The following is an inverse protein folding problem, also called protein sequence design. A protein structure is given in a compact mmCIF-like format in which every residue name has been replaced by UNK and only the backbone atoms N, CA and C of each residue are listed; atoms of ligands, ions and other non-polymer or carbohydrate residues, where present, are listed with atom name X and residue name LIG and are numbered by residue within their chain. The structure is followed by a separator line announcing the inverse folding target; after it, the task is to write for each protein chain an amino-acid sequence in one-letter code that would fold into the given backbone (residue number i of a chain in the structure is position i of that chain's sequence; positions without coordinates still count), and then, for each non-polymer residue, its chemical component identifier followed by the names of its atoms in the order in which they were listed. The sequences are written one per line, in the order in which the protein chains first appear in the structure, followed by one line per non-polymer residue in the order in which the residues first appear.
data_IF_463114798482
#
_entry.id   IF_463114798482
#
_cell.length_a   1.000
_cell.length_b   1.000
_cell.length_c   1.000
_cell.angle_alpha   90.00
_cell.angle_beta   90.00
_cell.angle_gamma   90.00
#
_symmetry.space_group_name_H-M   'P 1'
#
loop_
_entity.id
_entity.type
_entity.pdbx_description
1 polymer ?
#
# COMPACT_ATOMS: atom_id res chain seq x y z
N UNK A 1 1.69 -6.48 2.90
CA UNK A 1 1.33 -7.59 3.49
C UNK A 1 2.23 -8.79 3.48
N UNK A 2 3.06 -9.43 1.90
CA UNK A 2 3.73 -10.65 1.90
C UNK A 2 5.05 -9.65 3.28
N UNK A 3 5.53 -8.67 2.55
CA UNK A 3 7.08 -8.61 3.25
C UNK A 3 6.95 -8.39 5.51
N UNK A 4 5.82 -8.00 5.62
CA UNK A 4 5.28 -8.55 7.09
C UNK A 4 5.09 -9.80 7.30
N UNK A 5 4.27 -10.61 6.78
CA UNK A 5 4.30 -12.08 6.86
C UNK A 5 6.13 -12.31 7.46
N UNK A 6 6.79 -11.94 6.02
CA UNK A 6 8.18 -12.49 5.76
C UNK A 6 8.69 -11.94 7.46
N UNK A 7 8.54 -10.84 7.99
CA UNK A 7 9.36 -10.69 8.86
C UNK A 7 9.01 -10.71 10.13
N UNK A 8 7.79 -11.66 10.36
CA UNK A 8 7.07 -12.18 11.62
C UNK A 8 7.86 -13.43 11.43
N UNK A 9 7.55 -14.79 9.86
CA UNK A 9 7.75 -16.03 10.42
C UNK A 9 9.34 -16.43 9.67
N UNK A 10 10.21 -15.37 9.08
CA UNK A 10 11.18 -15.89 8.96
C UNK A 10 12.46 -14.45 9.50
N UNK A 11 12.52 -14.03 10.61
CA UNK A 11 13.08 -12.62 11.09
C UNK A 11 14.80 -13.08 10.76
N UNK A 12 14.97 -14.10 10.88
CA UNK A 12 16.37 -14.38 10.61
C UNK A 12 17.00 -13.98 9.10
N UNK A 13 15.96 -14.07 8.24
CA UNK A 13 15.91 -13.57 6.41
C UNK A 13 15.93 -12.13 6.66
N UNK A 14 15.72 -11.11 7.41
CA UNK A 14 15.01 -9.87 7.43
C UNK A 14 16.10 -9.08 8.43
N UNK A 15 16.47 -8.66 7.51
CA UNK A 15 17.46 -7.44 8.17
C UNK A 15 16.85 -5.56 8.52
N UNK A 16 16.07 -5.68 8.00
CA UNK A 16 14.84 -4.13 7.89
C UNK A 16 13.72 -4.10 6.99
N UNK A 17 12.63 -3.77 7.44
CA UNK A 17 11.30 -3.54 6.99
C UNK A 17 11.00 -2.47 6.17
N UNK A 18 10.96 -2.43 4.54
CA UNK A 18 10.19 -0.98 4.24
C UNK A 18 8.40 -1.21 3.87
N UNK A 19 7.97 -0.32 4.37
CA UNK A 19 6.22 -0.82 4.37
C UNK A 19 6.13 0.66 3.33
N UNK A 20 5.40 0.38 1.85
CA UNK A 20 5.22 2.21 1.33
C UNK A 20 3.93 1.99 1.18
N UNK A 21 3.00 3.03 1.47
CA UNK A 21 1.22 2.89 1.16
C UNK A 21 0.98 1.50 1.33
N UNK A 22 1.29 1.51 2.70
CA UNK A 22 0.33 0.19 2.80
C UNK A 22 -1.22 0.42 2.94
N UNK A 23 -2.19 -0.96 2.76
CA UNK A 23 -3.71 -0.78 2.50
C UNK A 23 -3.90 -1.82 3.50
N UNK A 24 -3.15 -1.80 4.38
CA UNK A 24 -3.86 -3.09 5.67
C UNK A 24 -2.78 -2.65 6.20
N UNK A 25 -3.40 -2.85 7.95
CA UNK A 25 -2.42 -2.71 9.02
C UNK A 25 -2.89 -4.14 9.82
N UNK A 26 -3.75 -4.25 10.46
CA UNK A 26 -4.23 -5.93 10.51
C UNK A 26 -5.75 -6.68 10.60
N UNK A 27 -6.47 -5.90 9.88
CA UNK A 27 -7.50 -6.47 9.34
C UNK A 27 -7.74 -6.98 8.00
N UNK A 28 -8.28 -7.63 7.85
CA UNK A 28 -8.68 -8.33 6.58
C UNK A 28 -9.80 -7.05 6.29
N UNK A 29 -9.93 -7.26 4.95
CA UNK A 29 -11.18 -6.78 3.95
C UNK A 29 -11.38 -5.31 4.62
N UNK A 30 -10.59 -4.30 4.97
CA UNK A 30 -10.94 -3.03 5.13
C UNK A 30 -11.49 -2.45 4.31
N UNK A 31 -12.41 -0.88 4.72
CA UNK A 31 -13.37 -0.43 4.22
C UNK A 31 -12.49 0.21 3.29
N UNK A 32 -11.37 0.56 2.78
CA UNK A 32 -10.62 1.17 1.90
C UNK A 32 -9.92 0.82 0.83
N UNK A 33 -10.40 -0.47 0.67
CA UNK A 33 -10.23 -1.44 -0.11
C UNK A 33 -11.36 -1.96 -1.27
N UNK A 34 -12.45 -1.04 -0.46
CA UNK A 34 -14.10 -1.28 -1.22
C UNK A 34 -13.78 -0.84 -2.91
N UNK A 35 -12.98 0.51 -3.13
CA UNK A 35 -12.92 0.87 -4.48
C UNK A 35 -12.55 -0.27 -5.47
N UNK A 36 -11.20 -0.76 -4.81
CA UNK A 36 -10.38 -1.92 -5.96
C UNK A 36 -11.50 -3.22 -6.11
N UNK A 37 -12.57 -3.56 -4.82
CA UNK A 37 -14.01 -4.67 -4.95
C UNK A 37 -14.40 -3.91 -6.00
N UNK A 38 -14.93 -2.94 -6.46
CA UNK A 38 -15.74 -2.47 -7.07
C UNK A 38 -15.66 -2.84 -8.32
N UNK A 39 -13.99 -2.47 -9.04
CA UNK A 39 -14.18 -2.17 -10.10
C UNK A 39 -13.28 -3.89 -10.60
N UNK A 40 -13.44 -4.58 -9.31
CA UNK A 40 -12.94 -5.96 -9.80
C UNK A 40 -14.61 -6.83 -10.16
N UNK A 41 -15.42 -6.27 -9.20
CA UNK A 41 -16.79 -6.95 -9.61
C UNK A 41 -17.53 -6.43 -11.11
N UNK A 42 -17.20 -4.92 -11.37
CA UNK A 42 -17.61 -4.71 -12.81
C UNK A 42 -16.67 -5.65 -14.15
N UNK A 43 -15.27 -5.49 -13.76
CA UNK A 43 -14.47 -6.48 -14.61
C UNK A 43 -14.79 -7.99 -14.76
N UNK A 44 -15.76 -8.67 -13.54
CA UNK A 44 -16.13 -9.82 -14.07
C UNK A 44 -17.71 -9.72 -14.03
N UNK A 45 -18.35 -8.88 -14.27
CA UNK A 45 -19.93 -8.95 -14.82
C UNK A 45 -19.45 -8.39 -15.82
N UNK A 46 -19.04 -7.30 -16.73
CA UNK A 46 -19.03 -6.55 -17.83
C UNK A 46 -18.02 -7.00 -18.81
N UNK A 47 -18.21 -6.23 -20.06
CA UNK A 47 -16.72 -5.96 -21.06
C UNK A 47 -16.10 -4.92 -20.75
N UNK A 48 -14.68 -4.49 -20.61
CA UNK A 48 -13.99 -4.02 -19.81
C UNK A 48 -14.06 -2.05 -19.88
N UNK A 49 -14.60 -2.07 -21.17
CA UNK A 49 -15.31 -0.81 -21.67
C UNK A 49 -16.28 -0.60 -21.36
N UNK A 50 -17.59 -1.11 -20.87
CA UNK A 50 -18.85 -1.06 -19.88
C UNK A 50 -18.32 -0.84 -18.83
N UNK A 51 -17.37 -1.89 -18.19
CA UNK A 51 -17.40 -1.66 -16.75
C UNK A 51 -16.38 -0.48 -16.74
N UNK A 52 -15.24 0.01 -17.07
CA UNK A 52 -14.80 1.56 -17.03
C UNK A 52 -15.92 2.62 -17.09
N UNK A 53 -16.59 2.46 -18.21
CA UNK A 53 -18.30 3.75 -18.19
C UNK A 53 -19.04 3.56 -16.67
N UNK A 54 -19.24 2.12 -16.44
CA UNK A 54 -20.06 1.95 -15.08
C UNK A 54 -19.21 3.08 -13.75
N UNK A 55 -18.11 2.48 -13.55
CA UNK A 55 -17.33 2.66 -12.64
C UNK A 55 -17.04 4.16 -12.68
N UNK A 56 -16.75 5.24 -13.92
CA UNK A 56 -16.58 6.33 -14.16
C UNK A 56 -18.05 7.28 -13.53
N UNK A 57 -19.08 6.35 -13.99
CA UNK A 57 -20.31 6.94 -13.21
C UNK A 57 -20.69 6.35 -12.06
N UNK A 58 -20.18 5.98 -11.02
CA UNK A 58 -20.04 5.89 -9.34
C UNK A 58 -19.89 6.57 -8.76
N UNK A 59 -20.62 6.46 -7.19
CA UNK A 59 -20.30 7.54 -6.27
C UNK A 59 -18.88 7.25 -5.75
N UNK A 60 -18.13 6.03 -6.33
CA UNK A 60 -17.15 5.84 -5.63
C UNK A 60 -15.79 6.43 -6.60
N UNK A 61 -16.28 6.87 -8.26
CA UNK A 61 -14.90 7.60 -8.53
C UNK A 61 -15.33 8.92 -8.39
N UNK A 62 -16.70 9.15 -8.10
CA UNK A 62 -16.96 10.72 -8.12
C UNK A 62 -15.92 11.13 -6.51
N UNK A 63 -16.23 10.30 -5.57
CA UNK A 63 -15.71 11.32 -4.28
C UNK A 63 -13.75 10.85 -4.70
N UNK A 64 -13.37 9.57 -5.28
CA UNK A 64 -11.93 9.57 -5.35
C UNK A 64 -11.72 10.59 -6.43
N UNK A 65 -12.61 11.41 -7.30
CA UNK A 65 -11.86 12.56 -7.95
C UNK A 65 -12.14 14.20 -7.15
N UNK A 66 -12.31 14.00 -6.46
CA UNK A 66 -12.82 15.03 -5.28
C UNK A 66 -11.36 14.61 -4.17
N UNK A 67 -11.79 13.85 -3.58
CA UNK A 67 -10.66 13.37 -2.47
C UNK A 67 -9.03 12.65 -2.78
N UNK A 68 -9.01 12.10 -3.53
CA UNK A 68 -8.04 11.08 -3.93
C UNK A 68 -7.68 11.28 -5.75
N UNK A 69 -7.04 11.86 -6.40
CA UNK A 69 -7.70 11.94 -7.57
C UNK A 69 -6.14 10.52 -8.42
N UNK A 70 -5.32 10.53 -8.03
CA UNK A 70 -4.47 9.44 -7.99
C UNK A 70 -4.73 8.04 -7.80
N UNK A 71 -5.50 7.40 -6.57
CA UNK A 71 -5.90 6.69 -6.68
C UNK A 71 -7.09 6.60 -7.63
N UNK A 72 -8.09 7.46 -8.42
CA UNK A 72 -9.23 7.31 -9.62
C UNK A 72 -8.58 6.86 -10.34
N UNK A 73 -7.25 7.75 -11.01
CA UNK A 73 -6.15 7.60 -11.99
C UNK A 73 -5.66 5.75 -12.28
N UNK A 74 -5.13 5.57 -11.51
CA UNK A 74 -4.96 4.22 -10.53
C UNK A 74 -6.10 3.12 -11.21
N UNK A 75 -7.16 3.69 -10.87
CA UNK A 75 -7.98 2.11 -11.01
C UNK A 75 -8.66 2.48 -11.79
N UNK A 76 -8.95 3.61 -12.81
CA UNK A 76 -9.47 3.92 -13.84
C UNK A 76 -7.97 2.91 -15.04
N UNK A 77 -7.01 2.50 -14.79
CA UNK A 77 -5.88 1.85 -15.39
C UNK A 77 -6.03 0.26 -15.15
N UNK A 78 -6.91 0.01 -14.64
CA UNK A 78 -6.96 -1.73 -14.27
C UNK A 78 -8.16 -1.86 -15.37
N UNK A 79 -8.91 -1.17 -16.01
CA UNK A 79 -9.53 -1.40 -16.95
C UNK A 79 -9.17 -1.90 -18.50
N UNK A 80 -8.07 -1.44 -18.43
CA UNK A 80 -6.71 -1.21 -19.85
C UNK A 80 -6.01 -2.43 -19.74
N UNK A 81 -6.16 -3.50 -18.34
CA UNK A 81 -5.40 -4.48 -18.57
C UNK A 81 -5.51 -5.40 -18.70
N UNK A 82 -4.76 -6.49 -19.70
CA UNK A 82 -5.31 -7.62 -20.56
C UNK A 82 -4.23 -8.80 -19.89
N UNK A 83 -4.77 -10.23 -19.50
CA UNK A 83 -6.20 -10.14 -19.56
C UNK A 83 -7.42 -9.89 -18.57
N UNK A 84 -8.30 -9.12 -18.50
CA UNK A 84 -9.18 -8.55 -17.70
C UNK A 84 -10.00 -9.23 -16.74
N UNK A 85 -9.79 -10.90 -16.59
CA UNK A 85 -10.24 -11.79 -16.52
C UNK A 85 -9.48 -12.22 -14.81
N UNK A 86 -7.89 -12.20 -15.22
CA UNK A 86 -6.87 -12.01 -14.08
C UNK A 86 -7.44 -10.85 -13.07
N UNK A 87 -7.47 -9.69 -14.01
CA UNK A 87 -7.07 -8.20 -13.32
C UNK A 87 -8.44 -8.18 -12.35
N UNK A 88 -9.67 -8.62 -12.43
CA UNK A 88 -10.83 -8.92 -11.64
C UNK A 88 -10.66 -10.33 -10.74
N UNK A 89 -10.34 -11.05 -11.52
CA UNK A 89 -10.37 -11.97 -10.03
C UNK A 89 -9.09 -11.39 -9.02
N UNK A 90 -7.55 -10.78 -9.42
CA UNK A 90 -6.72 -10.23 -8.35
C UNK A 90 -6.99 -9.33 -7.34
N UNK A 91 -8.23 -7.83 -7.90
CA UNK A 91 -9.33 -7.60 -7.47
C UNK A 91 -10.06 -7.67 -6.26
N UNK A 92 -10.41 -8.72 -6.71
CA UNK A 92 -11.74 -9.23 -6.00
C UNK A 92 -11.07 -10.13 -4.57
N UNK A 93 -9.88 -10.50 -5.41
CA UNK A 93 -8.63 -11.90 -3.51
C UNK A 93 -8.36 -10.15 -2.88
N UNK A 94 -7.72 -9.96 -3.20
CA UNK A 94 -7.16 -8.53 -2.23
C UNK A 94 -7.61 -7.90 -1.81
N UNK A 95 -8.95 -7.37 -1.97
CA UNK A 95 -9.96 -6.31 -1.76
C UNK A 95 -10.41 -7.09 0.13
N UNK A 96 -10.74 -9.06 -0.36
CA UNK A 96 -11.30 -9.62 0.62
C UNK A 96 -9.81 -9.99 1.34
N UNK A 97 -8.49 -9.95 1.54
CA UNK A 97 -7.58 -10.18 1.91
C UNK A 97 -6.97 -9.32 3.03
N UNK A 98 -6.15 -9.71 3.92
CA UNK A 98 -5.16 -8.82 5.10
C UNK A 98 -3.62 -9.09 5.14
N UNK A 99 -3.42 -8.42 6.03
CA UNK A 99 -1.92 -8.71 5.99
C UNK A 99 -1.16 -10.05 6.26
N UNK A 100 -2.28 -10.93 7.16
CA UNK A 100 -2.14 -12.06 7.68
C UNK A 100 -1.16 -11.98 8.87
N UNK A 101 -0.89 -11.26 9.93
CA UNK A 101 -0.12 -11.01 10.47
C UNK A 101 -1.10 -10.33 11.37
N UNK A 102 -0.98 -10.51 12.65
CA UNK A 102 -2.04 -10.08 14.10
C UNK A 102 -1.07 -8.75 14.55
N UNK A 103 -1.70 -8.19 15.95
CA UNK A 103 -0.99 -7.28 16.89
C UNK A 103 0.24 -7.48 17.47
N UNK A 104 -0.24 -8.65 17.80
CA UNK A 104 1.56 -9.19 18.47
C UNK A 104 2.80 -9.82 18.03
N UNK A 105 1.83 -10.26 16.95
CA UNK A 105 3.04 -10.63 16.07
C UNK A 105 4.08 -9.28 15.08
N UNK A 106 3.28 -8.04 14.88
CA UNK A 106 4.41 -6.83 14.28
C UNK A 106 4.71 -6.33 15.47
N UNK A 107 4.13 -6.31 16.67
CA UNK A 107 5.19 -5.95 18.26
C UNK A 107 6.30 -6.38 17.97
N UNK A 108 6.05 -7.57 18.15
CA UNK A 108 7.85 -8.62 17.96
C UNK A 108 9.14 -8.49 16.52
N UNK A 109 8.41 -7.61 16.17
CA UNK A 109 9.67 -7.13 14.69
C UNK A 109 10.43 -6.53 15.26
N UNK A 110 11.40 -7.02 15.27
CA UNK A 110 12.89 -6.54 16.24
C UNK A 110 13.67 -5.29 15.19
N UNK A 111 13.65 -5.98 13.94
CA UNK A 111 14.20 -4.68 12.71
C UNK A 111 14.05 -3.37 12.33
N UNK A 112 14.98 -2.79 12.45
CA UNK A 112 14.59 -1.35 11.87
C UNK A 112 13.23 -1.35 10.66
N UNK A 113 12.26 -0.55 11.27
CA UNK A 113 11.49 -0.20 9.98
C UNK A 113 11.41 0.83 9.64
N UNK A 114 10.71 0.96 8.28
CA UNK A 114 10.49 2.41 7.74
C UNK A 114 9.03 2.05 6.90
N UNK A 115 8.26 3.01 7.52
CA UNK A 115 6.63 3.48 6.72
C UNK A 115 6.93 4.14 6.10
N UNK A 116 6.63 4.71 4.65
CA UNK A 116 6.11 5.32 3.67
C UNK A 116 4.76 5.89 3.59
N UNK A 117 4.46 6.82 3.77
CA UNK A 117 2.96 7.19 3.34
C UNK A 117 2.48 8.79 3.02
N UNK A 118 1.58 9.10 2.50
CA UNK A 118 1.37 10.10 1.28
C UNK A 118 -0.06 10.77 2.03
N UNK A 119 -0.38 11.59 2.05
CA UNK A 119 -2.00 12.04 2.07
C UNK A 119 -2.54 12.34 1.22
N UNK A 120 -4.12 12.70 1.24
CA UNK A 120 -5.00 12.44 -0.16
C UNK A 120 -4.74 11.20 -1.08
N UNK A 121 -4.96 9.99 -0.21
CA UNK A 121 -4.52 8.46 -0.25
C UNK A 121 -5.79 7.79 -0.02
N UNK A 122 -6.90 7.90 -0.33
CA UNK A 122 -7.89 6.46 0.09
C UNK A 122 -7.75 5.65 0.07
N UNK A 123 -6.96 4.83 -0.97
CA UNK A 123 -6.54 3.23 -0.93
C UNK A 123 -5.93 2.65 0.24
N UNK A 124 -4.90 3.61 0.40
CA UNK A 124 -3.64 3.49 1.02
C UNK A 124 -3.53 4.59 2.86
N UNK A 125 -4.51 4.84 2.82
CA UNK A 125 -4.65 6.24 3.79
C UNK A 125 -3.70 6.15 4.97
N UNK A 126 -3.48 7.44 5.49
CA UNK A 126 -1.98 7.83 6.35
C UNK A 126 -2.44 7.00 7.54
N UNK A 127 -4.03 6.76 7.97
CA UNK A 127 -3.78 6.20 9.22
C UNK A 127 -3.69 4.84 9.60
N UNK A 128 -3.64 3.90 8.27
CA UNK A 128 -2.92 2.24 8.31
C UNK A 128 -1.07 2.74 8.77
N UNK A 129 -0.66 3.43 7.93
CA UNK A 129 0.77 3.78 8.65
C UNK A 129 1.14 4.28 9.78
N UNK A 130 0.38 5.33 10.33
CA UNK A 130 0.08 5.57 11.52
C UNK A 130 0.01 4.45 12.57
N UNK A 131 -0.81 3.24 12.25
CA UNK A 131 -1.29 2.14 13.08
C UNK A 131 -0.22 1.25 13.21
N UNK A 132 0.48 0.73 11.72
CA UNK A 132 1.56 0.17 11.99
C UNK A 132 2.66 1.11 12.49
N UNK A 133 3.03 1.97 12.22
CA UNK A 133 4.09 3.01 13.08
C UNK A 133 3.79 2.74 14.16
N UNK A 134 2.47 2.47 15.18
CA UNK A 134 2.47 2.28 16.67
C UNK A 134 2.65 0.94 16.98
N UNK A 135 2.41 -0.23 16.22
CA UNK A 135 2.65 -1.54 16.55
C UNK A 135 3.88 -1.90 16.17
N UNK A 136 4.42 -1.60 14.95
CA UNK A 136 5.95 -2.21 15.03
C UNK A 136 6.69 -1.33 15.89
N UNK A 137 8.01 -2.04 16.58
CA UNK A 137 8.75 -1.33 17.44
C UNK A 137 9.83 -0.93 15.94
N UNK A 138 10.81 0.58 16.51
CA UNK A 138 11.96 0.97 15.75
C UNK A 138 11.58 1.29 14.54
N UNK A 139 10.44 2.17 14.56
CA UNK A 139 9.78 2.56 13.28
C UNK A 139 9.86 3.66 13.20
N UNK A 140 10.52 4.25 12.14
CA UNK A 140 10.00 5.53 11.35
C UNK A 140 9.38 6.06 10.35
N UNK A 141 8.10 6.76 10.71
CA UNK A 141 6.86 7.32 10.08
C UNK A 141 7.72 8.08 8.73
N UNK A 142 7.37 8.22 7.70
CA UNK A 142 7.77 9.22 6.93
C UNK A 142 6.35 9.65 5.61
N UNK A 143 5.83 10.59 6.12
CA UNK A 143 4.98 10.92 5.67
C UNK A 143 5.82 12.21 4.11
N UNK A 144 5.25 11.84 2.46
CA UNK A 144 5.87 12.70 1.45
C UNK A 144 4.68 12.94 1.08
N UNK A 145 5.27 13.77 0.20
CA UNK A 145 3.92 14.92 -0.70
C UNK A 145 3.14 14.07 -1.46
N UNK A 146 2.26 13.85 -1.51
CA UNK A 146 1.01 13.55 -2.56
C UNK A 146 1.36 13.33 -4.14
N UNK A 147 1.53 12.48 -4.92
CA UNK A 147 1.96 12.54 -6.37
C UNK A 147 1.40 13.92 -6.93
N UNK A 148 0.29 13.45 -6.75
CA UNK A 148 -1.22 15.01 -7.58
C UNK A 148 -0.89 15.82 -7.20
N UNK A 149 0.08 16.23 -6.12
CA UNK A 149 -0.02 17.43 -5.84
C UNK A 149 1.39 18.23 -6.32
N UNK A 150 2.44 17.40 -6.20
CA UNK A 150 3.85 17.34 -6.88
C UNK A 150 4.67 16.04 -7.20
N UNK A 151 4.89 15.44 -8.57
CA UNK A 151 4.82 14.16 -8.73
C UNK A 151 7.09 14.04 -8.60
N UNK A 152 7.44 15.25 -8.94
CA UNK A 152 8.67 15.72 -8.56
C UNK A 152 9.36 15.45 -6.90
N UNK A 153 8.57 15.98 -6.37
CA UNK A 153 9.00 16.12 -5.06
C UNK A 153 8.61 14.60 -4.46
N UNK A 154 7.18 14.19 -4.68
CA UNK A 154 6.95 12.85 -4.38
C UNK A 154 8.31 11.79 -4.76
N UNK A 155 8.73 11.66 -5.81
CA UNK A 155 9.99 11.24 -6.06
C UNK A 155 11.48 11.35 -5.65
N UNK A 156 11.45 12.58 -5.30
CA UNK A 156 12.22 13.11 -4.50
C UNK A 156 12.57 12.17 -3.41
N UNK A 157 11.36 12.87 -2.61
CA UNK A 157 10.89 12.44 -0.82
C UNK A 157 11.34 11.11 -0.45
N UNK A 158 10.62 10.03 -1.59
CA UNK A 158 10.59 8.75 -1.50
C UNK A 158 11.88 7.97 -1.26
N UNK A 159 12.68 8.43 -2.54
CA UNK A 159 13.96 7.91 -2.43
C UNK A 159 15.34 8.62 -1.62
N UNK A 160 14.95 10.00 -1.18
CA UNK A 160 15.60 10.11 0.17
C UNK A 160 15.55 9.35 1.78
N UNK A 161 14.01 9.48 1.69
CA UNK A 161 13.13 8.36 2.91
C UNK A 161 13.94 7.53 2.43
N UNK A 162 14.11 6.50 1.64
CA UNK A 162 14.88 5.03 1.23
C UNK A 162 16.40 5.31 1.18
N UNK A 163 16.91 6.14 0.70
CA UNK A 163 18.38 6.10 0.95
C UNK A 163 19.47 6.03 2.68
N UNK A 164 18.25 7.24 3.17
CA UNK A 164 18.33 7.48 4.32
C UNK A 164 18.37 6.29 5.27
N UNK A 165 17.19 5.76 5.49
CA UNK A 165 16.57 4.63 5.99
C UNK A 165 18.19 3.38 5.67
N UNK A 166 18.68 3.17 4.60
CA UNK A 166 19.42 2.57 3.91
C UNK A 166 20.95 2.39 4.44
N UNK A 167 21.11 3.86 4.36
CA UNK A 167 22.17 4.39 4.70
C UNK A 167 22.67 4.32 6.20
N UNK A 168 21.59 4.63 7.16
CA UNK A 168 21.73 4.33 8.55
C UNK A 168 21.62 3.24 9.12
N UNK A 169 21.57 2.23 7.99
CA UNK A 169 21.62 0.86 8.38
C UNK A 169 23.32 0.34 8.18
N UNK A 170 23.89 0.67 7.46
CA UNK A 170 25.01 0.34 7.20
C UNK A 170 26.62 1.49 7.78
N UNK A 171 25.68 2.13 8.86
CA UNK A 171 26.34 2.82 10.04
C UNK A 171 26.42 1.82 11.22
N UNK A 172 25.76 0.99 11.26
CA UNK A 172 25.81 -0.01 12.80
C UNK A 172 27.04 -1.23 12.43
N UNK A 173 27.74 -1.02 13.06
CA UNK A 173 29.27 -1.87 13.21
C UNK A 173 28.24 -3.35 12.71
N UNK A 174 28.64 -4.36 12.36
CA UNK A 174 28.21 -5.98 12.14
C UNK A 174 27.04 -6.15 10.83
N UNK A 175 26.64 -4.91 10.81
CA UNK A 175 25.64 -5.09 9.28
C UNK A 175 25.94 -5.56 7.75
N UNK A 176 26.88 -5.24 7.65
CA UNK A 176 28.01 -5.45 6.67
C UNK A 176 28.76 -6.25 6.39
N UNK A 177 28.57 -7.63 6.86
CA UNK A 177 29.76 -8.85 6.17
C UNK A 177 28.84 -9.21 4.73
N UNK A 178 29.45 -9.54 4.03
CA UNK A 178 29.02 -10.01 2.23
C UNK A 178 28.92 -11.12 2.55
#
# INVERSE_FOLDING_TARGET
AIAMRLAVTQPDLVRGLVIARPAWSILAAPANMRPNAEVGELLSSMRPEAARQAFAASGTAQRLAAESPDNLASLMGFFSREPSVVTAALLASISRDGPGVDADQLRRIAVPTLVIATGMDLVHPLTMAGELSRLIPHTRLTEITPKGVDRKAYVAEFRDALDDFLKGRCSSPGACTR
#
